data_IF_468193548156
#
_entry.id   IF_468193548156
#
_cell.length_a   1.000
_cell.length_b   1.000
_cell.length_c   1.000
_cell.angle_alpha   90.00
_cell.angle_beta   90.00
_cell.angle_gamma   90.00
#
_symmetry.space_group_name_H-M   'P 1'
#
loop_
_entity.id
_entity.type
_entity.pdbx_description
1 polymer ?
#
# COMPACT_ATOMS: atom_id res chain seq x y z
N UNK A 1 9.39 -16.59 8.91
CA UNK A 1 8.13 -16.36 8.06
C UNK A 1 8.58 -14.50 7.89
N UNK A 2 8.64 -14.27 6.28
CA UNK A 2 8.77 -12.71 6.62
C UNK A 2 8.00 -11.79 6.77
N UNK A 3 7.88 -10.23 7.73
CA UNK A 3 6.65 -9.74 7.78
C UNK A 3 7.29 -8.55 6.47
N UNK A 4 5.62 -7.75 6.08
CA UNK A 4 5.36 -7.12 5.51
C UNK A 4 6.75 -5.94 6.06
N UNK A 5 7.10 -5.23 6.85
CA UNK A 5 7.76 -4.50 7.33
C UNK A 5 9.02 -4.66 6.66
N UNK A 6 9.52 -5.76 6.23
CA UNK A 6 10.52 -5.91 6.51
C UNK A 6 10.95 -6.17 4.77
N UNK A 7 10.02 -6.36 4.02
CA UNK A 7 10.14 -5.76 2.84
C UNK A 7 10.63 -4.04 2.09
N UNK A 8 11.19 -3.88 1.59
CA UNK A 8 11.42 -2.36 0.57
C UNK A 8 10.11 -2.22 -0.18
N UNK A 9 9.98 -0.77 -0.22
CA UNK A 9 8.76 -0.25 -0.69
C UNK A 9 9.01 -1.00 -1.97
N UNK A 10 9.61 -0.53 -2.74
CA UNK A 10 9.50 -1.35 -4.08
C UNK A 10 8.76 -2.93 -4.22
N UNK A 11 9.65 -3.69 -3.09
CA UNK A 11 9.08 -5.06 -3.35
C UNK A 11 7.32 -5.02 -2.58
N UNK A 12 7.16 -4.10 -1.66
CA UNK A 12 5.54 -4.39 -1.29
C UNK A 12 5.06 -4.01 -2.70
N UNK A 13 5.28 -2.73 -3.39
CA UNK A 13 4.40 -2.47 -4.51
C UNK A 13 4.38 -3.56 -5.89
N UNK A 14 5.55 -4.34 -5.78
CA UNK A 14 5.17 -5.75 -6.60
C UNK A 14 4.59 -6.30 -5.82
N UNK A 15 4.52 -7.12 -4.95
CA UNK A 15 3.45 -8.19 -4.66
C UNK A 15 2.27 -7.02 -4.68
N UNK A 16 1.93 -5.88 -4.57
CA UNK A 16 0.66 -5.46 -4.20
C UNK A 16 0.12 -5.65 -5.57
N UNK A 17 0.98 -5.57 -6.85
CA UNK A 17 0.30 -5.74 -7.90
C UNK A 17 -0.18 -7.31 -8.87
N UNK A 18 1.05 -8.05 -8.00
CA UNK A 18 1.06 -9.54 -8.02
C UNK A 18 -0.51 -10.28 -7.64
N UNK A 19 -0.81 -9.46 -6.31
CA UNK A 19 -1.56 -10.15 -5.17
C UNK A 19 -3.24 -9.99 -6.02
N UNK A 20 -2.64 -8.35 -6.54
CA UNK A 20 -3.91 -7.96 -7.07
C UNK A 20 -4.63 -8.35 -8.45
N UNK A 21 -3.50 -9.02 -9.04
CA UNK A 21 -4.07 -9.84 -10.47
C UNK A 21 -4.59 -11.42 -9.59
N UNK A 22 -3.86 -11.53 -8.91
CA UNK A 22 -4.05 -13.19 -8.31
C UNK A 22 -5.90 -12.77 -7.88
N UNK A 23 -5.90 -11.84 -7.33
CA UNK A 23 -7.55 -11.57 -6.78
C UNK A 23 -8.45 -11.82 -7.73
N UNK A 24 -7.99 -11.24 -8.97
CA UNK A 24 -8.92 -11.08 -10.05
C UNK A 24 -9.01 -12.21 -11.02
N UNK A 25 -8.04 -13.59 -10.53
CA UNK A 25 -7.96 -14.62 -11.21
C UNK A 25 -8.66 -15.20 -10.39
N UNK A 26 -8.81 -15.56 -9.28
CA UNK A 26 -9.48 -16.23 -8.22
C UNK A 26 -11.01 -16.15 -8.47
N UNK A 27 -11.18 -14.51 -8.54
CA UNK A 27 -12.58 -14.22 -8.97
C UNK A 27 -13.25 -14.88 -9.84
N UNK A 28 -12.27 -14.81 -11.19
CA UNK A 28 -13.15 -14.85 -12.75
C UNK A 28 -13.34 -16.62 -12.93
N UNK A 29 -12.35 -17.36 -12.15
CA UNK A 29 -12.18 -18.84 -12.11
C UNK A 29 -12.97 -19.29 -10.59
N UNK A 30 -13.81 -18.58 -10.12
CA UNK A 30 -15.05 -19.14 -9.36
C UNK A 30 -14.24 -19.67 -8.12
N UNK A 31 -13.12 -19.25 -7.70
CA UNK A 31 -12.52 -19.72 -6.53
C UNK A 31 -13.32 -19.83 -5.08
N UNK A 32 -12.84 -20.40 -4.31
CA UNK A 32 -13.55 -20.23 -3.09
C UNK A 32 -13.85 -19.22 -2.11
N UNK A 33 -14.94 -18.51 -1.48
CA UNK A 33 -14.53 -17.33 -0.82
C UNK A 33 -13.34 -17.46 0.24
N UNK A 34 -12.98 -18.33 0.65
CA UNK A 34 -11.73 -18.58 1.49
C UNK A 34 -10.62 -18.19 0.53
N UNK A 35 -10.34 -18.43 -0.26
CA UNK A 35 -9.40 -17.88 -1.69
C UNK A 35 -9.34 -16.58 -1.22
N UNK A 36 -10.18 -16.34 -2.08
CA UNK A 36 -10.80 -14.79 -2.38
C UNK A 36 -10.41 -13.83 -1.09
N UNK A 37 -11.03 -14.52 -0.15
CA UNK A 37 -10.91 -13.83 1.17
C UNK A 37 -9.45 -13.48 1.68
N UNK A 38 -8.40 -14.62 1.71
CA UNK A 38 -7.12 -14.94 2.05
C UNK A 38 -6.52 -13.50 0.89
N UNK A 39 -6.90 -13.80 -0.10
CA UNK A 39 -6.12 -12.91 -0.99
C UNK A 39 -5.90 -11.72 -0.62
N UNK A 40 -7.35 -11.12 -0.47
CA UNK A 40 -7.85 -9.92 -0.26
C UNK A 40 -7.40 -9.21 1.10
N UNK A 41 -7.14 -9.54 1.63
CA UNK A 41 -6.78 -10.10 3.42
C UNK A 41 -5.18 -8.96 3.34
N UNK A 42 -4.50 -10.12 2.07
CA UNK A 42 -3.26 -9.68 1.83
C UNK A 42 -3.28 -8.18 1.07
N UNK A 43 -3.64 -8.26 0.32
CA UNK A 43 -3.27 -6.87 -0.20
C UNK A 43 -3.88 -5.83 0.57
N UNK A 44 -4.83 -5.95 1.40
CA UNK A 44 -5.17 -5.09 2.33
C UNK A 44 -3.97 -4.57 2.91
N UNK A 45 -3.42 -5.74 3.94
CA UNK A 45 -2.07 -5.29 4.61
C UNK A 45 -1.31 -4.66 4.08
N UNK A 46 -0.99 -4.57 2.99
CA UNK A 46 0.11 -4.57 1.86
C UNK A 46 -0.06 -2.70 1.95
N UNK A 47 -1.40 -2.55 1.69
CA UNK A 47 -1.96 -1.46 1.48
C UNK A 47 -1.84 -0.61 2.85
N UNK A 48 -2.15 -1.19 4.17
CA UNK A 48 -2.01 -0.71 5.05
C UNK A 48 -0.52 -0.25 5.26
N UNK A 49 0.52 -1.16 4.85
CA UNK A 49 1.95 -0.79 5.26
C UNK A 49 2.44 0.42 4.62
N UNK A 50 2.22 0.08 3.49
CA UNK A 50 2.46 1.45 2.31
C UNK A 50 1.66 3.00 2.68
N UNK A 51 0.96 2.72 3.53
CA UNK A 51 0.20 4.19 3.89
C UNK A 51 0.92 4.31 4.88
N UNK A 52 1.16 3.24 6.22
CA UNK A 52 2.20 3.55 7.11
C UNK A 52 3.59 4.83 6.94
N UNK A 53 4.14 4.06 5.75
CA UNK A 53 5.49 4.29 5.04
C UNK A 53 4.80 5.70 4.52
N UNK A 54 4.19 5.90 3.67
CA UNK A 54 3.51 7.43 3.40
C UNK A 54 3.22 8.49 4.40
N UNK A 55 2.53 8.20 5.18
CA UNK A 55 2.31 8.97 6.45
C UNK A 55 3.76 9.36 7.17
N UNK A 56 4.75 8.25 7.15
CA UNK A 56 5.94 9.01 7.69
C UNK A 56 7.07 9.86 7.06
N UNK A 57 6.56 9.49 5.91
CA UNK A 57 7.54 10.22 4.79
C UNK A 57 6.99 11.93 5.01
N UNK A 58 5.07 11.58 4.42
CA UNK A 58 4.54 12.80 4.61
C UNK A 58 5.23 13.98 6.26
N UNK A 59 5.23 13.28 6.92
CA UNK A 59 5.49 14.05 8.28
C UNK A 59 7.35 14.59 8.14
N UNK A 60 7.68 13.75 7.39
CA UNK A 60 9.33 14.57 7.48
C UNK A 60 9.15 15.86 6.22
N UNK A 61 8.51 15.75 5.25
CA UNK A 61 8.33 16.39 4.52
C UNK A 61 7.64 18.02 4.62
N UNK A 62 6.65 17.58 5.09
CA UNK A 62 5.81 18.28 5.86
C UNK A 62 6.94 19.56 6.75
N UNK A 63 7.76 19.12 7.51
CA UNK A 63 8.20 19.89 8.61
C UNK A 63 8.54 21.12 8.09
N UNK A 64 9.40 20.64 6.46
CA UNK A 64 10.72 21.55 6.20
C UNK A 64 9.78 22.28 5.03
N UNK A 65 8.32 21.78 4.65
CA UNK A 65 7.30 22.63 3.94
C UNK A 65 6.82 22.88 4.24
N UNK A 66 6.25 23.40 5.60
CA UNK A 66 5.86 24.33 6.40
C UNK A 66 6.32 25.78 6.32
N UNK A 67 7.24 26.00 5.61
CA UNK A 67 7.67 26.81 5.70
C UNK A 67 7.33 27.84 4.64
N UNK A 68 7.54 27.15 3.50
CA UNK A 68 7.10 27.35 2.12
C UNK A 68 5.55 27.65 1.51
N UNK A 69 5.02 26.47 2.24
CA UNK A 69 3.78 26.04 1.27
C UNK A 69 2.64 27.06 1.01
N UNK A 70 2.34 27.51 2.43
CA UNK A 70 1.13 28.34 2.56
C UNK A 70 1.09 29.22 1.31
N UNK A 71 2.36 29.94 0.94
CA UNK A 71 2.34 30.95 -0.22
C UNK A 71 2.04 30.52 -1.33
N UNK A 72 1.91 29.29 -1.38
CA UNK A 72 1.37 28.70 -2.83
C UNK A 72 0.12 28.59 -3.30
N UNK A 73 -0.84 28.71 -1.99
CA UNK A 73 -2.12 28.52 -1.79
C UNK A 73 -2.83 30.06 -1.84
N UNK A 74 -2.20 30.94 -1.81
CA UNK A 74 -3.00 32.10 -1.38
C UNK A 74 -3.88 32.51 -2.58
N UNK A 75 -3.24 31.89 -3.28
CA UNK A 75 -4.38 32.62 -4.84
C UNK A 75 -5.54 31.98 -4.73
#
# INVERSE_FOLDING_TARGET
MEELHDFQTPQLLKLLAKETINYYKLIGYDASVEESTQCNNLIKQIQVELESRRANEEKNIFQWRSIPAPVEYSY
#
